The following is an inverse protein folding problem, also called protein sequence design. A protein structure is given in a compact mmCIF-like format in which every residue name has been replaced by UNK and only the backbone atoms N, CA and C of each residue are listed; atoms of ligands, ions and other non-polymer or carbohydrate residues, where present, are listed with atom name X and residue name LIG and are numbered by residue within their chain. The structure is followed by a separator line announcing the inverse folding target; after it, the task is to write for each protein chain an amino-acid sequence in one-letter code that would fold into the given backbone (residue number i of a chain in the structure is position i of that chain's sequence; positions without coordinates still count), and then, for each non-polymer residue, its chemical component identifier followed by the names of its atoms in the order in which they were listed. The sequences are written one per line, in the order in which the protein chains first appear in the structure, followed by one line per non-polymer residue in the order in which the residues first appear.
data_IF_000983639607
#
_entry.id   IF_000983639607
#
_cell.length_a   1.000
_cell.length_b   1.000
_cell.length_c   1.000
_cell.angle_alpha   90.00
_cell.angle_beta   90.00
_cell.angle_gamma   90.00
#
_symmetry.space_group_name_H-M   'P 1'
#
loop_
_entity.id
_entity.type
_entity.pdbx_description
1 polymer ?
#
# COMPACT_ATOMS: atom_id res chain seq x y z
N UNK A 1 14.01 11.83 21.43
CA UNK A 1 12.37 12.34 21.29
C UNK A 1 11.96 12.16 20.20
N UNK A 2 12.43 12.40 18.98
CA UNK A 2 12.14 11.65 17.64
C UNK A 2 11.39 10.77 17.47
N UNK A 3 12.30 9.36 17.70
CA UNK A 3 11.78 7.49 18.11
C UNK A 3 11.04 7.72 18.93
N UNK A 4 10.97 8.76 20.26
CA UNK A 4 10.02 8.35 21.27
C UNK A 4 8.56 8.59 20.48
N UNK A 5 8.29 9.68 20.25
CA UNK A 5 7.33 10.64 19.58
C UNK A 5 7.00 9.65 18.70
N UNK A 6 7.65 9.12 17.26
CA UNK A 6 7.14 8.70 16.38
C UNK A 6 6.90 6.59 17.53
N UNK A 7 7.18 6.40 17.96
CA UNK A 7 6.43 5.10 18.91
C UNK A 7 5.48 5.20 19.18
N UNK A 8 5.23 6.63 19.99
CA UNK A 8 4.07 6.82 21.08
C UNK A 8 2.78 6.84 19.86
N UNK A 9 3.08 7.56 18.83
CA UNK A 9 2.18 7.22 17.58
C UNK A 9 1.68 6.30 17.00
N UNK A 10 2.02 5.55 17.16
CA UNK A 10 2.39 4.06 16.23
C UNK A 10 1.88 2.97 16.67
N UNK A 11 1.77 3.15 18.77
CA UNK A 11 1.74 2.24 19.09
C UNK A 11 3.28 0.99 19.49
N UNK A 12 4.21 1.61 19.72
CA UNK A 12 5.33 0.66 19.10
C UNK A 12 6.16 1.33 20.54
N UNK A 13 7.40 0.41 20.65
CA UNK A 13 8.21 0.47 21.74
C UNK A 13 9.51 1.64 21.04
N UNK A 14 10.30 2.64 21.54
CA UNK A 14 11.58 3.30 21.11
C UNK A 14 12.51 2.40 20.30
N UNK A 15 12.63 1.73 21.01
CA UNK A 15 13.91 0.73 20.57
C UNK A 15 13.45 0.00 19.59
N UNK A 16 12.13 -0.34 19.21
CA UNK A 16 11.35 -1.01 18.32
C UNK A 16 11.42 -0.30 17.35
N UNK A 17 11.60 1.00 16.72
CA UNK A 17 11.89 1.88 15.27
C UNK A 17 12.96 1.83 14.97
N UNK A 18 13.28 1.81 13.74
CA UNK A 18 14.27 1.69 13.13
C UNK A 18 14.15 3.05 11.74
N UNK A 19 15.32 4.12 11.55
CA UNK A 19 14.75 4.51 10.61
C UNK A 19 15.50 4.44 9.18
N UNK A 20 14.75 4.90 8.29
CA UNK A 20 15.08 4.51 6.86
C UNK A 20 14.81 5.37 6.23
N UNK A 21 15.26 5.20 4.81
CA UNK A 21 15.31 6.80 3.81
C UNK A 21 13.53 6.26 2.92
N UNK A 22 12.72 5.71 3.69
CA UNK A 22 11.33 5.45 3.37
C UNK A 22 11.03 4.39 2.76
N UNK A 23 9.34 4.08 2.71
CA UNK A 23 8.92 2.98 2.68
C UNK A 23 9.53 1.35 1.90
N UNK A 24 10.04 1.52 0.70
CA UNK A 24 10.70 1.18 0.00
C UNK A 24 12.07 0.48 0.91
N UNK A 25 13.03 1.31 1.33
CA UNK A 25 14.21 0.70 2.26
C UNK A 25 13.54 -0.15 2.93
N UNK A 26 12.00 0.63 4.17
CA UNK A 26 11.70 -0.50 5.28
C UNK A 26 11.13 -2.11 4.72
N UNK A 27 10.98 -2.00 3.60
CA UNK A 27 9.96 -3.40 2.78
C UNK A 27 11.11 -4.24 2.18
N UNK A 28 12.12 -3.91 1.50
CA UNK A 28 13.26 -4.41 1.23
C UNK A 28 13.89 -5.20 2.53
N UNK A 29 13.59 -4.09 3.70
CA UNK A 29 14.67 -4.53 4.98
C UNK A 29 13.77 -5.61 5.75
N UNK A 30 12.58 -5.47 5.71
CA UNK A 30 11.61 -6.61 6.26
C UNK A 30 11.71 -7.77 5.47
N UNK A 31 11.51 -7.93 4.24
CA UNK A 31 11.13 -8.88 2.94
C UNK A 31 12.32 -10.02 3.46
N UNK A 32 13.72 -8.93 2.84
CA UNK A 32 14.76 -9.52 2.89
C UNK A 32 15.69 -9.98 3.84
N UNK A 33 15.67 -9.07 5.13
CA UNK A 33 16.33 -9.03 6.78
C UNK A 33 15.56 -10.28 7.27
N UNK A 34 14.17 -10.50 7.54
CA UNK A 34 13.51 -11.49 8.07
C UNK A 34 13.51 -12.61 7.42
N UNK A 35 13.47 -12.98 6.30
CA UNK A 35 13.98 -14.23 5.21
C UNK A 35 14.72 -14.16 5.47
N UNK A 36 16.51 -13.59 5.21
CA UNK A 36 17.48 -14.79 5.65
C UNK A 36 17.92 -14.81 6.91
N UNK A 37 17.66 -14.09 8.25
CA UNK A 37 17.61 -14.36 9.65
C UNK A 37 17.24 -15.31 9.53
N UNK A 38 15.61 -16.27 9.08
CA UNK A 38 14.74 -17.55 9.20
C UNK A 38 15.85 -18.32 8.40
N UNK A 39 16.26 -18.38 7.39
CA UNK A 39 16.45 -19.37 6.80
C UNK A 39 18.14 -19.51 7.44
N UNK A 40 19.09 -18.71 7.26
CA UNK A 40 20.21 -19.05 8.30
C UNK A 40 20.08 -19.88 9.52
N UNK A 41 19.03 -19.14 10.10
CA UNK A 41 18.55 -20.22 11.55
C UNK A 41 17.74 -21.79 11.41
N UNK A 42 17.73 -21.84 10.39
CA UNK A 42 16.72 -23.01 9.75
C UNK A 42 16.37 -23.05 8.28
N UNK A 43 17.50 -23.91 7.35
CA UNK A 43 17.82 -23.49 6.07
C UNK A 43 16.43 -23.82 5.25
N UNK A 44 15.15 -25.11 5.58
CA UNK A 44 14.26 -25.31 5.29
C UNK A 44 13.32 -24.28 5.14
N UNK A 45 13.26 -22.93 5.93
CA UNK A 45 12.96 -22.07 6.30
C UNK A 45 12.75 -21.14 5.22
N UNK A 46 12.54 -21.54 3.69
CA UNK A 46 12.77 -20.43 2.20
C UNK A 46 11.38 -20.62 1.75
N UNK A 47 10.15 -20.11 2.12
CA UNK A 47 9.23 -19.95 1.65
C UNK A 47 8.35 -18.39 2.10
N UNK A 48 8.53 -17.92 1.28
CA UNK A 48 7.50 -16.58 1.71
C UNK A 48 6.12 -16.25 1.03
N UNK A 49 5.14 -15.93 2.29
CA UNK A 49 3.87 -16.13 1.61
C UNK A 49 3.39 -14.53 1.72
N UNK A 50 2.71 -14.16 -0.07
CA UNK A 50 2.23 -13.07 0.66
C UNK A 50 0.90 -12.46 -0.53
N UNK A 51 0.66 -11.29 -0.75
CA UNK A 51 -0.24 -10.99 -1.78
C UNK A 51 -0.11 -10.57 -3.23
N UNK A 52 -0.68 -10.67 -4.26
CA UNK A 52 -0.13 -10.26 -5.52
C UNK A 52 -0.94 -8.65 -5.36
N UNK A 53 -1.32 -8.36 -4.68
CA UNK A 53 -1.78 -6.76 -4.51
C UNK A 53 -0.68 -5.83 -3.82
N UNK A 54 0.16 -6.54 -3.32
CA UNK A 54 1.22 -5.50 -3.03
C UNK A 54 1.86 -4.46 -3.71
N UNK A 55 2.59 -3.46 -3.30
CA UNK A 55 3.28 -2.63 -3.78
C UNK A 55 4.69 -2.92 -4.43
N UNK A 56 5.16 -2.89 -4.77
CA UNK A 56 6.29 -3.31 -6.01
C UNK A 56 7.39 -3.36 -4.87
N UNK A 57 7.69 -2.43 -4.22
CA UNK A 57 8.74 -2.58 -2.87
C UNK A 57 8.92 -4.16 -2.33
N UNK A 58 7.39 -4.83 -1.93
CA UNK A 58 7.58 -5.76 -1.29
C UNK A 58 7.36 -7.28 -3.12
N UNK A 59 6.70 -7.09 -3.94
CA UNK A 59 6.81 -7.82 -4.87
C UNK A 59 7.95 -8.08 -5.62
N UNK A 60 8.99 -6.93 -5.79
CA UNK A 60 10.29 -6.93 -6.55
C UNK A 60 11.19 -7.71 -5.52
N UNK A 61 11.31 -7.17 -4.48
CA UNK A 61 12.04 -7.34 -3.21
C UNK A 61 11.75 -9.39 -3.25
N UNK A 62 10.61 -10.11 -3.33
CA UNK A 62 9.78 -11.23 -3.00
C UNK A 62 10.45 -11.44 -4.58
N UNK A 63 10.06 -11.40 -5.92
CA UNK A 63 10.94 -11.56 -6.81
C UNK A 63 12.16 -12.07 -7.53
N UNK A 64 13.23 -10.78 -6.08
CA UNK A 64 14.67 -11.19 -6.00
C UNK A 64 15.01 -11.57 -5.59
N UNK A 65 14.44 -12.64 -4.43
CA UNK A 65 15.00 -13.21 -3.26
C UNK A 65 14.08 -14.72 -4.15
N UNK A 66 13.88 -14.63 -4.93
CA UNK A 66 13.13 -16.11 -6.14
C UNK A 66 14.18 -16.33 -6.88
N UNK A 67 14.64 -15.55 -7.65
CA UNK A 67 15.48 -15.12 -8.87
C UNK A 67 16.48 -15.79 -8.21
N UNK A 68 17.32 -15.36 -7.33
CA UNK A 68 18.71 -15.17 -6.93
C UNK A 68 19.00 -15.71 -5.76
N UNK A 69 17.84 -16.49 -4.54
CA UNK A 69 18.19 -16.60 -3.58
C UNK A 69 17.41 -18.16 -3.33
N UNK A 70 16.58 -18.20 -4.66
CA UNK A 70 16.38 -20.05 -4.34
C UNK A 70 14.76 -19.99 -3.32
N UNK A 71 14.41 -18.73 -3.10
CA UNK A 71 13.35 -18.40 -2.24
C UNK A 71 11.92 -18.88 -3.02
N UNK A 72 11.16 -19.47 -2.10
CA UNK A 72 9.61 -20.38 -2.52
C UNK A 72 8.86 -19.02 -2.35
N UNK A 73 7.55 -18.75 -3.43
CA UNK A 73 6.66 -18.04 -2.86
C UNK A 73 5.61 -18.82 -2.68
N UNK A 74 4.33 -18.71 -2.06
CA UNK A 74 3.03 -18.53 -1.83
C UNK A 74 1.95 -17.77 -2.25
N UNK A 75 1.65 -17.05 -2.90
CA UNK A 75 0.48 -15.71 -3.15
C UNK A 75 -0.62 -16.48 -2.50
N UNK A 76 -1.30 -15.58 -1.76
CA UNK A 76 -2.76 -15.15 -1.35
C UNK A 76 -3.82 -15.12 -2.52
N UNK A 77 -4.58 -15.89 -2.47
CA UNK A 77 -6.06 -15.48 -2.85
C UNK A 77 -5.78 -14.01 -2.72
N UNK A 78 -6.55 -13.45 -3.28
CA UNK A 78 -7.37 -12.01 -3.55
C UNK A 78 -8.75 -12.15 -3.58
N UNK A 79 -9.33 -11.72 -3.05
CA UNK A 79 -10.71 -11.56 -3.47
C UNK A 79 -11.04 -10.51 -4.55
N UNK A 80 -12.67 -10.42 -4.92
CA UNK A 80 -12.81 -9.13 -6.35
C UNK A 80 -12.63 -7.83 -5.40
N UNK A 81 -12.83 -7.75 -4.33
CA UNK A 81 -12.77 -6.61 -3.50
C UNK A 81 -11.51 -6.67 -2.42
N UNK A 82 -10.30 -6.63 -3.55
CA UNK A 82 -9.04 -6.81 -3.31
C UNK A 82 -8.74 -7.16 -1.77
N UNK A 83 -9.39 -7.72 -1.29
CA UNK A 83 -9.50 -8.44 0.27
C UNK A 83 -8.40 -9.70 0.10
N UNK A 84 -7.33 -10.02 1.31
CA UNK A 84 -6.98 -11.33 2.00
C UNK A 84 -7.78 -12.16 2.70
N UNK A 85 -7.72 -13.16 2.74
CA UNK A 85 -8.52 -13.89 3.96
C UNK A 85 -7.94 -14.73 4.71
N UNK A 86 -7.73 -14.34 6.04
CA UNK A 86 -7.04 -14.94 7.10
C UNK A 86 -7.55 -16.56 6.56
N UNK A 87 -8.58 -16.87 6.80
CA UNK A 87 -8.85 -18.39 6.78
C UNK A 87 -8.41 -19.11 5.13
N UNK A 88 -7.43 -18.42 4.38
CA UNK A 88 -6.95 -18.49 3.02
C UNK A 88 -5.36 -18.89 3.55
N UNK A 89 -5.01 -17.47 4.68
CA UNK A 89 -3.30 -17.85 5.27
C UNK A 89 -3.25 -19.29 6.17
N UNK A 90 -4.63 -19.58 7.21
CA UNK A 90 -4.49 -20.69 7.90
C UNK A 90 -4.24 -21.87 7.14
N UNK A 91 -4.90 -21.88 6.11
CA UNK A 91 -5.01 -23.08 5.02
C UNK A 91 -3.60 -23.46 4.59
N UNK A 92 -2.78 -22.24 4.10
CA UNK A 92 -1.47 -22.19 3.36
C UNK A 92 -0.21 -22.75 4.55
N UNK A 93 -0.74 -22.16 6.08
CA UNK A 93 0.41 -22.15 6.84
C UNK A 93 0.25 -23.88 7.61
N UNK A 94 -0.66 -24.06 7.02
CA UNK A 94 -0.91 -25.54 7.42
C UNK A 94 -0.51 -26.66 7.04
N UNK A 95 -0.10 -26.09 6.26
CA UNK A 95 -0.13 -27.20 4.36
C UNK A 95 1.59 -27.16 4.10
N UNK A 96 2.39 -26.12 4.81
CA UNK A 96 3.63 -25.25 4.12
C UNK A 96 4.50 -25.06 5.96
N UNK A 97 5.45 -26.00 5.84
CA UNK A 97 5.84 -25.82 7.40
C UNK A 97 7.39 -25.17 7.46
N UNK A 98 7.38 -24.76 5.92
CA UNK A 98 8.79 -23.81 5.74
C UNK A 98 8.53 -22.60 5.41
N UNK A 99 7.68 -21.88 6.10
CA UNK A 99 7.23 -20.57 6.00
C UNK A 99 8.12 -19.73 6.25
N UNK A 100 9.09 -19.18 5.72
CA UNK A 100 9.79 -18.06 6.84
C UNK A 100 9.33 -16.60 7.28
N UNK A 101 8.41 -16.18 6.30
CA UNK A 101 7.96 -15.17 6.37
C UNK A 101 6.23 -14.55 5.70
N UNK A 102 5.57 -14.45 6.70
CA UNK A 102 4.65 -13.70 5.65
C UNK A 102 4.52 -12.05 5.37
N UNK A 103 4.01 -11.56 4.59
CA UNK A 103 3.99 -10.23 4.04
C UNK A 103 2.82 -9.82 3.49
N UNK A 104 1.85 -8.95 4.30
CA UNK A 104 0.25 -8.79 3.78
C UNK A 104 -0.02 -7.34 3.56
N UNK A 105 0.16 -6.07 3.05
CA UNK A 105 -0.22 -5.10 3.12
C UNK A 105 -1.25 -4.57 4.31
N UNK A 106 -0.69 -3.53 4.57
CA UNK A 106 -1.96 -2.86 5.80
C UNK A 106 -3.36 -2.31 4.74
N UNK A 107 -3.05 -1.58 3.51
CA UNK A 107 -4.32 -1.15 2.92
C UNK A 107 -3.33 -0.60 1.05
N UNK A 108 -4.16 -1.31 0.19
CA UNK A 108 -3.85 -0.79 -0.64
C UNK A 108 -3.86 0.49 -1.18
N UNK A 109 -2.64 1.19 -1.97
CA UNK A 109 -2.56 1.94 -2.56
C UNK A 109 -3.24 2.62 -3.31
N UNK A 110 -3.86 1.82 -4.44
CA UNK A 110 -4.71 1.61 -6.05
C UNK A 110 -5.92 2.03 -5.43
N UNK A 111 -7.16 0.90 -4.87
CA UNK A 111 -8.05 0.39 -4.79
C UNK A 111 -8.60 0.84 -3.27
N UNK A 112 -7.74 1.36 -2.33
CA UNK A 112 -8.11 1.52 -1.49
C UNK A 112 -8.17 0.42 -0.09
N UNK A 113 -8.40 -0.89 -0.68
CA UNK A 113 -9.13 -1.86 0.43
C UNK A 113 -8.26 -2.37 1.80
N UNK A 114 -8.42 -2.12 2.44
CA UNK A 114 -8.03 -2.33 3.84
C UNK A 114 -7.99 -3.66 4.20
N UNK A 115 -6.82 -4.39 4.68
CA UNK A 115 -6.66 -5.69 4.95
C UNK A 115 -6.91 -6.28 6.49
N UNK A 116 -7.41 -7.36 6.70
CA UNK A 116 -7.44 -7.59 8.33
C UNK A 116 -6.78 -7.93 9.17
N UNK A 117 -5.83 -6.81 8.92
CA UNK A 117 -4.00 -7.67 9.16
C UNK A 117 -4.06 -8.24 11.11
N UNK A 118 -4.59 -7.47 11.66
CA UNK A 118 -4.39 -7.88 12.91
C UNK A 118 -5.09 -9.72 13.24
N UNK A 119 -5.94 -9.75 12.19
CA UNK A 119 -6.28 -11.27 12.10
C UNK A 119 -5.35 -12.75 11.54
N UNK A 120 -4.32 -11.71 10.64
CA UNK A 120 -3.53 -12.29 9.75
C UNK A 120 -2.44 -12.84 10.89
N UNK A 121 -1.88 -11.06 11.43
CA UNK A 121 -1.08 -11.51 12.05
C UNK A 121 -1.41 -12.35 13.38
N UNK A 122 -2.66 -12.76 14.09
CA UNK A 122 -2.67 -13.57 14.90
C UNK A 122 -2.59 -14.97 14.19
N UNK A 123 -2.84 -15.77 12.90
CA UNK A 123 -3.05 -16.32 12.42
C UNK A 123 -1.26 -16.85 12.22
N UNK A 124 -0.82 -16.06 11.67
CA UNK A 124 1.04 -16.62 11.88
C UNK A 124 1.21 -16.45 13.18
N UNK A 125 1.01 -16.37 14.04
CA UNK A 125 1.76 -16.41 15.45
C UNK A 125 1.09 -17.76 15.90
N UNK A 126 0.01 -18.54 15.21
CA UNK A 126 -0.35 -19.33 15.67
C UNK A 126 0.63 -20.69 15.26
N UNK A 127 1.36 -19.99 14.17
CA UNK A 127 2.10 -21.17 13.54
C UNK A 127 3.67 -21.05 13.65
N UNK A 128 3.91 -19.51 14.91
CA UNK A 128 5.64 -19.12 14.90
C UNK A 128 5.83 -18.61 13.42
N UNK A 129 4.91 -17.89 12.80
CA UNK A 129 6.05 -17.03 11.60
C UNK A 129 5.68 -16.30 11.56
N UNK A 130 6.82 -15.15 11.49
CA UNK A 130 6.80 -13.99 11.67
C UNK A 130 6.02 -13.08 10.34
N UNK A 131 5.14 -12.19 10.61
CA UNK A 131 4.35 -10.84 9.77
C UNK A 131 5.00 -9.75 9.90
N UNK A 132 5.00 -9.25 8.48
CA UNK A 132 5.43 -7.94 7.84
C UNK A 132 3.95 -7.16 7.29
N UNK A 133 3.45 -5.61 7.41
CA UNK A 133 2.88 -4.89 7.09
C UNK A 133 3.35 -3.76 6.54
N UNK A 134 3.26 -3.73 5.19
CA UNK A 134 3.05 -2.21 4.64
C UNK A 134 2.28 -1.55 4.80
N UNK A 135 2.25 -0.87 5.97
CA UNK A 135 1.71 0.19 6.43
C UNK A 135 1.79 2.00 5.58
N UNK A 136 2.29 2.02 4.84
CA UNK A 136 2.69 3.03 4.20
C UNK A 136 1.31 3.97 3.97
N UNK A 137 0.06 3.47 3.40
CA UNK A 137 -0.68 3.71 3.37
C UNK A 137 -1.74 4.30 4.07
N UNK A 138 -1.27 3.20 5.36
CA UNK A 138 -2.76 3.39 6.64
C UNK A 138 -2.35 4.94 7.80
N UNK A 139 -1.28 4.81 7.58
CA UNK A 139 -0.81 6.06 9.03
C UNK A 139 -1.36 7.15 8.68
N UNK A 140 -1.82 7.58 9.77
CA UNK A 140 -2.45 9.14 9.10
C UNK A 140 -3.86 9.18 8.61
N UNK A 141 -4.21 7.77 7.76
CA UNK A 141 -5.23 7.63 7.39
C UNK A 141 -6.61 6.74 8.33
N UNK A 142 -5.69 5.58 9.19
CA UNK A 142 -7.00 4.72 9.60
C UNK A 142 -5.93 4.52 11.02
N UNK A 143 -6.37 4.39 12.33
CA UNK A 143 -6.33 3.76 13.37
C UNK A 143 -5.01 2.58 12.91
N UNK A 144 -3.24 2.81 13.43
CA UNK A 144 -2.58 1.81 13.39
C UNK A 144 -1.86 1.78 14.78
N UNK A 145 -1.81 0.88 15.17
CA UNK A 145 -1.33 0.52 16.51
C UNK A 145 -0.40 -0.80 15.95
N UNK A 146 1.16 -0.75 16.38
CA UNK A 146 2.06 -1.25 16.08
C UNK A 146 1.87 -2.61 16.89
N UNK A 147 1.30 -2.40 18.11
CA UNK A 147 1.70 -3.40 19.49
C UNK A 147 0.17 -4.25 19.24
N UNK A 148 -0.81 -3.49 18.97
CA UNK A 148 -2.19 -4.29 18.99
C UNK A 148 -2.50 -4.64 18.34
N UNK A 149 -1.85 -4.99 17.07
CA UNK A 149 -1.77 -5.44 15.46
C UNK A 149 -1.31 -6.81 15.26
N UNK A 150 0.10 -7.32 16.37
CA UNK A 150 0.49 -8.68 16.82
C UNK A 150 1.36 -8.56 15.53
N UNK A 151 1.79 -7.76 14.63
CA UNK A 151 2.79 -7.81 13.79
C UNK A 151 4.54 -7.74 14.34
N UNK A 152 5.25 -8.47 13.67
CA UNK A 152 6.32 -8.19 13.84
C UNK A 152 7.15 -7.79 13.05
N UNK A 153 7.10 -6.69 11.76
CA UNK A 153 7.69 -5.93 11.32
C UNK A 153 6.40 -4.77 10.56
N UNK A 154 6.34 -3.82 10.51
CA UNK A 154 5.74 -2.86 9.95
C UNK A 154 6.29 -2.04 9.21
N UNK A 155 6.45 -1.70 8.21
CA UNK A 155 6.93 -0.58 7.14
C UNK A 155 5.99 0.68 7.35
N UNK A 156 6.89 2.16 7.21
CA UNK A 156 6.12 3.37 7.01
C UNK A 156 6.61 4.27 6.36
N UNK A 157 6.32 5.56 6.04
CA UNK A 157 6.90 6.53 5.53
C UNK A 157 6.21 7.74 5.49
N UNK A 158 7.08 8.80 5.70
CA UNK A 158 6.63 10.23 6.54
C UNK A 158 6.04 11.04 5.39
N UNK A 159 6.36 11.34 3.81
CA UNK A 159 5.65 11.68 3.02
C UNK A 159 4.30 11.44 2.41
N UNK A 160 3.86 9.78 2.88
CA UNK A 160 2.38 9.61 3.20
C UNK A 160 1.37 10.40 4.15
N UNK A 161 2.15 10.53 4.92
CA UNK A 161 1.34 11.37 6.14
C UNK A 161 1.50 13.07 6.32
N UNK A 162 2.07 13.42 5.52
CA UNK A 162 2.37 14.75 5.08
C UNK A 162 3.69 14.98 5.76
N UNK A 163 4.74 14.29 6.17
CA UNK A 163 6.02 14.29 6.39
C UNK A 163 7.18 14.81 5.38
N UNK A 164 8.24 14.86 5.45
CA UNK A 164 9.33 15.15 4.83
C UNK A 164 9.60 13.78 3.65
N UNK A 165 9.89 13.54 2.08
CA UNK A 165 10.45 13.09 1.95
C UNK A 165 11.51 12.08 2.09
N UNK A 166 12.13 11.18 1.62
CA UNK A 166 13.25 9.92 1.96
C UNK A 166 13.47 10.11 3.71
N UNK A 167 12.70 9.96 4.46
CA UNK A 167 13.14 9.56 5.69
C UNK A 167 11.23 8.58 5.71
N UNK A 168 11.51 7.14 6.64
CA UNK A 168 10.33 6.55 7.16
C UNK A 168 11.03 5.43 7.72
N UNK A 169 10.38 4.61 8.38
CA UNK A 169 10.62 3.85 9.37
C UNK A 169 10.37 2.47 9.48
N UNK A 170 11.07 1.10 9.60
CA UNK A 170 10.82 0.45 10.08
C UNK A 170 10.42 -0.26 11.32
N UNK A 171 9.53 -0.37 12.07
CA UNK A 171 9.15 -0.95 13.22
C UNK A 171 9.35 -2.34 13.25
N UNK A 172 10.06 -2.99 13.83
CA UNK A 172 10.24 -4.48 13.93
C UNK A 172 10.79 -4.49 15.72
N UNK A 173 9.75 -5.23 16.09
CA UNK A 173 9.94 -6.33 17.47
C UNK A 173 11.11 -6.24 18.09
N UNK A 174 11.75 -6.25 18.85
CA UNK A 174 12.90 -6.88 19.73
C UNK A 174 13.07 -8.32 19.37
N UNK A 175 12.63 -8.78 19.34
CA UNK A 175 12.65 -10.59 19.12
C UNK A 175 12.73 -11.29 18.16
N UNK A 176 12.71 -10.35 16.63
CA UNK A 176 12.61 -10.77 15.70
C UNK A 176 13.81 -10.07 14.74
N UNK A 177 14.15 -11.26 14.32
CA UNK A 177 15.98 -11.41 13.81
C UNK A 177 15.89 -10.75 12.50
N UNK A 178 16.71 -10.17 12.07
CA UNK A 178 16.42 -9.22 10.88
C UNK A 178 17.83 -9.28 10.33
N UNK A 179 18.43 -9.50 9.30
CA UNK A 179 19.83 -9.36 8.46
C UNK A 179 19.65 -7.68 7.95
N UNK A 180 21.26 -7.12 8.09
CA UNK A 180 21.19 -5.63 7.62
C UNK A 180 21.43 -5.76 5.70
N UNK A 181 20.37 -4.65 5.15
CA UNK A 181 20.83 -4.73 3.74
C UNK A 181 21.95 -3.85 3.97
N UNK A 182 22.63 -3.06 4.62
CA UNK A 182 23.58 -2.47 4.25
C UNK A 182 24.47 -2.42 5.86
N UNK A 183 25.84 -2.39 5.53
CA UNK A 183 27.00 -2.76 6.77
C UNK A 183 27.60 -1.28 6.73
N UNK A 184 28.00 -1.05 7.96
CA UNK A 184 28.55 -0.11 8.95
C UNK A 184 28.68 -0.32 10.22
N UNK A 185 28.34 1.38 10.53
CA UNK A 185 28.86 1.90 12.37
C UNK A 185 27.43 1.34 13.19
N UNK A 186 26.18 0.70 12.10
CA UNK A 186 25.28 -0.16 13.21
C UNK A 186 24.91 0.79 14.07
N UNK A 187 24.53 2.20 13.35
CA UNK A 187 23.08 3.33 14.51
C UNK A 187 22.18 2.99 14.23
N UNK A 188 21.34 1.98 13.92
CA UNK A 188 19.94 1.47 13.75
C UNK A 188 20.43 0.66 14.12
N UNK A 189 20.60 0.00 15.72
CA UNK A 189 20.50 -1.49 16.36
C UNK A 189 21.38 -2.34 15.41
N UNK A 190 22.13 -2.30 14.65
CA UNK A 190 23.17 -2.81 13.69
C UNK A 190 22.13 -3.67 12.66
N UNK A 191 20.79 -3.26 12.45
CA UNK A 191 19.76 -3.85 11.30
C UNK A 191 20.10 -2.70 10.13
N UNK A 192 20.33 -1.55 10.44
CA UNK A 192 20.80 -0.74 9.23
C UNK A 192 21.77 0.43 9.85
N UNK A 193 23.00 0.99 9.19
CA UNK A 193 23.99 1.66 9.27
C UNK A 193 23.81 2.82 8.15
N UNK A 194 24.42 3.80 8.44
CA UNK A 194 24.80 5.14 8.05
C UNK A 194 24.28 5.98 9.37
N UNK A 195 25.01 7.25 8.92
CA UNK A 195 24.74 8.62 9.76
C UNK A 195 23.42 8.71 9.48
N UNK A 196 22.57 8.98 10.67
CA UNK A 196 21.25 9.67 11.01
C UNK A 196 20.72 11.03 9.99
N UNK A 197 19.44 10.58 9.69
CA UNK A 197 19.17 11.91 8.84
C UNK A 197 17.79 12.20 10.20
N UNK A 198 18.73 13.02 10.91
CA UNK A 198 18.02 14.03 11.98
C UNK A 198 17.06 14.53 11.41
N UNK A 199 17.03 15.57 10.42
CA UNK A 199 16.17 16.71 9.59
C UNK A 199 15.07 15.86 9.49
N UNK A 200 15.34 14.70 8.65
CA UNK A 200 14.18 13.82 8.42
C UNK A 200 13.53 13.50 9.28
N UNK A 201 14.01 12.64 10.26
CA UNK A 201 13.23 12.25 11.47
C UNK A 201 12.40 12.90 12.46
N UNK A 202 13.40 14.37 13.08
CA UNK A 202 12.20 15.20 13.54
C UNK A 202 10.96 15.75 12.48
N UNK A 203 11.03 15.72 11.40
CA UNK A 203 9.86 15.78 10.27
C UNK A 203 9.24 15.25 9.98
N UNK A 204 9.46 13.51 10.68
CA UNK A 204 8.94 12.87 10.11
C UNK A 204 8.19 12.45 11.57
N UNK A 205 8.27 12.58 13.20
CA UNK A 205 7.83 12.65 13.77
C UNK A 205 6.89 13.52 14.49
N UNK A 206 6.83 15.00 13.96
CA UNK A 206 5.75 16.34 13.60
C UNK A 206 5.03 15.51 12.82
N UNK A 207 5.22 15.03 11.64
CA UNK A 207 3.72 14.87 11.10
C UNK A 207 3.41 13.44 11.63
N UNK A 208 3.49 12.42 12.07
CA UNK A 208 3.05 11.56 12.56
C UNK A 208 1.97 12.13 13.92
N UNK A 209 2.51 12.95 14.90
CA UNK A 209 1.69 13.34 15.89
C UNK A 209 0.67 14.17 15.02
N UNK A 210 0.96 15.29 13.83
CA UNK A 210 -0.49 15.85 13.81
C UNK A 210 -1.49 15.13 12.86
N UNK A 211 -0.75 14.02 12.15
CA UNK A 211 -1.85 13.19 11.18
C UNK A 211 -2.44 12.58 12.12
N UNK A 212 -1.81 11.91 13.30
CA UNK A 212 -2.37 10.71 14.01
C UNK A 212 -3.59 11.32 15.21
N UNK A 213 -2.77 12.80 15.44
CA UNK A 213 -3.84 13.56 16.49
C UNK A 213 -5.07 13.61 15.79
N UNK A 214 -5.40 14.22 14.63
CA UNK A 214 -6.17 14.65 13.72
C UNK A 214 -6.70 13.42 13.11
N UNK A 215 -6.73 12.53 13.13
CA UNK A 215 -6.85 11.21 12.42
C UNK A 215 -8.40 11.09 12.06
N UNK A 216 -9.50 11.31 13.51
CA UNK A 216 -10.61 11.30 13.28
C UNK A 216 -11.60 12.23 12.66
N UNK A 217 -11.12 13.16 12.99
CA UNK A 217 -11.86 14.31 12.34
C UNK A 217 -11.27 14.11 10.81
N UNK A 218 -10.34 14.03 10.44
CA UNK A 218 -9.37 13.98 8.92
C UNK A 218 -10.40 13.03 8.50
N UNK A 219 -10.26 11.79 8.75
CA UNK A 219 -11.26 10.47 7.86
C UNK A 219 -12.47 10.73 7.90
N UNK A 220 -12.89 11.54 8.80
CA UNK A 220 -14.39 11.39 8.71
C UNK A 220 -15.30 12.54 7.53
N UNK A 221 -13.99 13.59 7.51
CA UNK A 221 -14.29 14.70 6.85
C UNK A 221 -13.55 13.76 4.91
N UNK A 222 -12.61 13.42 5.23
CA UNK A 222 -12.37 12.41 3.95
C UNK A 222 -13.22 11.81 3.22
N UNK A 223 -13.63 10.72 4.27
CA UNK A 223 -14.42 9.85 4.17
C UNK A 223 -16.24 10.65 3.02
N UNK A 224 -16.62 11.60 3.84
CA UNK A 224 -17.50 12.21 3.40
C UNK A 224 -17.26 13.09 1.69
N UNK A 225 -16.30 13.45 1.43
CA UNK A 225 -16.07 14.22 0.29
C UNK A 225 -15.64 12.61 -0.52
N UNK A 226 -14.92 11.73 -0.30
CA UNK A 226 -15.12 10.74 -1.07
C UNK A 226 -16.23 10.12 -1.50
N UNK A 227 -17.04 9.90 -0.45
CA UNK A 227 -18.36 9.02 -0.70
C UNK A 227 -19.66 9.93 -1.76
N UNK A 228 -19.50 11.49 -1.25
CA UNK A 228 -20.26 11.99 -2.83
C UNK A 228 -19.48 12.39 -3.84
N UNK A 229 -18.21 11.82 -3.89
CA UNK A 229 -17.29 12.31 -5.64
C UNK A 229 -17.86 11.04 -5.84
N UNK A 230 -17.85 9.38 -4.93
CA UNK A 230 -18.34 8.06 -5.90
C UNK A 230 -19.59 8.00 -6.19
N UNK A 231 -20.47 8.67 -5.22
CA UNK A 231 -22.45 8.57 -5.92
C UNK A 231 -22.18 9.30 -6.98
N UNK A 232 -21.56 10.46 -6.78
CA UNK A 232 -21.56 11.24 -8.01
C UNK A 232 -21.28 10.99 -9.30
N UNK A 233 -19.94 10.41 -9.26
CA UNK A 233 -19.49 9.45 -10.25
C UNK A 233 -20.15 8.35 -10.74
N UNK A 234 -21.10 7.53 -9.63
CA UNK A 234 -21.61 6.51 -9.94
C UNK A 234 -23.13 6.69 -10.64
N UNK A 235 -23.68 7.65 -9.99
CA UNK A 235 -24.86 8.11 -10.65
C UNK A 235 -24.96 9.11 -11.83
N UNK A 236 -23.54 9.49 -12.24
CA UNK A 236 -23.47 10.58 -13.40
C UNK A 236 -22.98 9.63 -14.81
N UNK A 237 -22.31 8.62 -14.78
CA UNK A 237 -21.50 7.99 -15.76
C UNK A 237 -21.79 6.72 -16.13
N UNK A 238 -22.66 6.02 -16.91
CA UNK A 238 -22.59 4.60 -17.52
C UNK A 238 -21.45 4.08 -17.68
N UNK A 239 -21.52 2.70 -17.49
CA UNK A 239 -20.42 1.58 -17.68
C UNK A 239 -19.16 2.12 -16.64
N UNK A 240 -19.50 2.32 -15.43
CA UNK A 240 -18.62 3.11 -14.34
C UNK A 240 -18.75 1.94 -13.45
N UNK A 241 -17.17 1.45 -12.75
CA UNK A 241 -17.16 0.26 -12.05
C UNK A 241 -16.36 1.03 -10.92
N UNK A 242 -16.81 1.28 -9.19
CA UNK A 242 -15.56 1.23 -8.13
C UNK A 242 -15.49 0.29 -8.15
N UNK A 243 -13.55 0.16 -7.82
CA UNK A 243 -12.59 -0.98 -7.60
C UNK A 243 -12.42 -0.78 -6.21
N UNK A 244 -12.36 -2.11 -5.21
CA UNK A 244 -11.46 -2.25 -4.21
C UNK A 244 -13.06 -2.24 -3.23
N UNK A 245 -12.65 -2.53 -1.70
CA UNK A 245 -13.81 -2.76 -0.62
C UNK A 245 -14.56 -1.63 -0.40
N UNK A 246 -15.60 -1.75 0.27
CA UNK A 246 -16.99 -0.75 0.35
C UNK A 246 -16.32 0.02 1.75
N UNK A 247 -17.19 0.61 2.16
CA UNK A 247 -16.84 1.37 3.88
C UNK A 247 -17.35 0.32 4.93
N UNK A 248 -16.82 -0.17 5.85
CA UNK A 248 -15.84 0.62 6.59
C UNK A 248 -14.42 0.00 6.06
N UNK A 249 -13.98 -0.68 4.95
CA UNK A 249 -12.76 -1.35 4.96
C UNK A 249 -12.26 -0.95 3.36
N UNK A 250 -12.49 0.59 3.45
CA UNK A 250 -11.86 1.31 2.57
C UNK A 250 -10.89 2.83 3.45
N UNK A 251 -9.67 2.48 2.38
CA UNK A 251 -9.34 4.21 2.99
C UNK A 251 -10.33 5.34 2.69
N UNK A 252 -10.13 6.54 4.02
CA UNK A 252 -11.65 7.08 3.32
C UNK A 252 -10.94 8.39 2.60
N UNK A 253 -9.80 8.56 1.90
CA UNK A 253 -9.63 9.54 0.68
C UNK A 253 -9.22 8.86 -0.88
N UNK A 254 -9.82 7.06 -0.76
CA UNK A 254 -9.10 6.67 -2.02
C UNK A 254 -10.94 6.32 -2.74
N UNK A 255 -10.89 6.77 -4.40
CA UNK A 255 -11.59 6.19 -4.81
C UNK A 255 -11.41 5.58 -6.35
N UNK A 256 -10.87 4.71 -6.39
CA UNK A 256 -10.73 3.95 -7.87
C UNK A 256 -11.53 3.72 -8.69
N UNK A 257 -11.84 4.20 -9.96
CA UNK A 257 -12.75 3.58 -10.82
C UNK A 257 -12.42 2.75 -12.14
N UNK A 258 -13.00 1.92 -12.84
CA UNK A 258 -13.01 1.78 -13.64
C UNK A 258 -13.94 2.10 -14.95
N UNK A 259 -13.50 2.42 -15.85
CA UNK A 259 -14.41 3.57 -17.03
C UNK A 259 -14.46 2.40 -18.39
N UNK A 260 -15.29 1.31 -18.27
CA UNK A 260 -15.59 0.60 -19.78
C UNK A 260 -15.54 1.33 -20.92
N UNK A 261 -14.53 0.99 -22.16
CA UNK A 261 -14.39 1.61 -22.85
C UNK A 261 -13.44 2.91 -23.02
N UNK A 262 -12.80 3.05 -21.73
CA UNK A 262 -11.54 3.89 -21.94
C UNK A 262 -10.39 3.84 -22.15
N UNK A 263 -9.26 4.19 -22.51
CA UNK A 263 -8.20 4.14 -21.80
C UNK A 263 -7.67 5.06 -20.90
N UNK A 264 -6.93 4.92 -19.40
CA UNK A 264 -6.88 5.36 -18.68
C UNK A 264 -5.80 6.62 -18.77
N UNK A 265 -4.93 6.54 -19.55
CA UNK A 265 -3.98 7.86 -19.48
C UNK A 265 -4.77 8.56 -20.59
N UNK A 266 -5.64 8.48 -21.60
CA UNK A 266 -6.10 9.55 -22.21
C UNK A 266 -7.55 10.27 -20.80
N UNK A 267 -7.96 9.59 -20.26
CA UNK A 267 -8.32 10.11 -19.17
C UNK A 267 -7.78 11.07 -18.07
N UNK A 268 -6.63 10.30 -18.16
CA UNK A 268 -5.73 11.72 -17.44
C UNK A 268 -5.17 12.78 -17.82
N UNK A 269 -4.93 12.94 -19.11
CA UNK A 269 -4.62 13.85 -20.38
C UNK A 269 -5.67 14.85 -20.11
N UNK A 270 -7.00 14.20 -20.59
CA UNK A 270 -8.36 15.20 -20.02
C UNK A 270 -8.34 16.07 -18.72
N UNK A 271 -8.03 15.16 -17.36
CA UNK A 271 -8.36 15.89 -16.60
C UNK A 271 -7.48 16.86 -16.33
N UNK A 272 -5.86 16.58 -16.70
CA UNK A 272 -4.74 17.21 -15.94
C UNK A 272 -5.06 18.83 -17.19
N UNK A 273 -5.41 18.61 -18.28
CA UNK A 273 -5.92 19.99 -18.79
C UNK A 273 -6.78 20.63 -18.76
N UNK A 274 -7.87 20.38 -17.45
CA UNK A 274 -8.75 20.95 -16.95
C UNK A 274 -8.58 21.10 -15.23
N UNK A 275 -7.07 21.31 -15.18
CA UNK A 275 -6.32 21.42 -13.65
C UNK A 275 -6.85 20.13 -12.51
N UNK A 276 -7.17 19.02 -13.23
CA UNK A 276 -7.75 18.14 -12.21
C UNK A 276 -6.64 17.05 -12.27
N UNK A 277 -5.23 16.81 -11.41
CA UNK A 277 -4.87 15.97 -10.97
C UNK A 277 -4.80 14.52 -10.39
N UNK A 278 -4.77 13.54 -11.20
CA UNK A 278 -5.38 11.93 -11.24
C UNK A 278 -4.27 11.45 -11.48
N UNK A 279 -4.63 10.02 -10.91
CA UNK A 279 -3.47 8.35 -11.43
C UNK A 279 -4.19 7.32 -12.11
N UNK A 280 -3.86 6.96 -13.04
CA UNK A 280 -4.07 5.46 -14.06
C UNK A 280 -3.72 4.29 -12.58
N UNK A 281 -3.41 4.64 -11.53
CA UNK A 281 -3.02 3.51 -10.50
C UNK A 281 -1.61 2.80 -10.79
N UNK A 282 -1.64 1.94 -11.81
CA UNK A 282 -0.08 1.58 -12.59
C UNK A 282 1.32 2.78 -12.57
N UNK A 283 1.91 1.82 -12.14
CA UNK A 283 3.51 2.31 -12.80
C UNK A 283 4.29 2.16 -14.22
N UNK A 284 4.24 3.47 -14.38
CA UNK A 284 4.06 3.13 -16.30
C UNK A 284 5.74 2.66 -16.54
N UNK A 285 5.92 2.09 -16.80
CA UNK A 285 7.32 1.32 -17.41
C UNK A 285 7.61 1.17 -18.58
N UNK A 286 8.52 2.11 -18.45
CA UNK A 286 9.08 2.20 -19.54
C UNK A 286 8.19 3.33 -21.15
N UNK A 287 6.99 3.75 -20.38
CA UNK A 287 6.54 4.65 -21.58
C UNK A 287 5.21 3.55 -22.03
N UNK A 288 5.23 2.53 -21.92
CA UNK A 288 3.99 1.55 -22.30
C UNK A 288 3.04 1.74 -20.42
N UNK A 289 1.49 2.01 -21.37
CA UNK A 289 0.69 1.50 -20.19
C UNK A 289 0.48 -0.13 -19.90
N UNK A 290 0.96 -0.39 -19.16
CA UNK A 290 0.23 -1.40 -18.19
C UNK A 290 -0.75 -2.01 -17.79
N UNK A 291 -1.51 -2.42 -17.56
CA UNK A 291 -2.88 -3.02 -16.61
C UNK A 291 -2.23 -2.93 -15.19
N UNK A 292 -3.71 -2.24 -14.42
CA UNK A 292 -2.94 -2.55 -12.95
C UNK A 292 -2.82 -4.02 -12.40
N UNK A 293 -1.82 -4.05 -12.17
CA UNK A 293 -1.37 -5.70 -11.57
C UNK A 293 -2.56 -5.72 -10.67
N UNK A 294 -3.00 -5.17 -9.33
CA UNK A 294 -3.39 -4.76 -8.63
C UNK A 294 -5.27 -5.30 -8.99
N UNK A 295 -5.76 -4.94 -9.82
CA UNK A 295 -6.72 -5.22 -10.88
C UNK A 295 -6.97 -6.48 -11.55
N UNK A 296 -5.71 -6.90 -12.03
CA UNK A 296 -5.89 -8.07 -12.79
C UNK A 296 -5.84 -9.36 -11.54
N UNK A 297 -4.70 -9.29 -10.26
CA UNK A 297 -5.28 -9.91 -8.93
C UNK A 297 -6.76 -10.11 -8.76
N UNK A 298 -7.06 -8.62 -8.45
CA UNK A 298 -8.68 -9.01 -8.39
C UNK A 298 -9.88 -9.55 -9.36
N UNK A 299 -9.26 -10.09 -10.16
CA UNK A 299 -9.88 -10.48 -11.33
C UNK A 299 -10.42 -9.99 -11.94
N UNK A 300 -10.64 -8.41 -12.70
CA UNK A 300 -10.44 -7.88 -13.87
C UNK A 300 -9.80 -8.05 -14.77
N UNK A 301 -11.10 -7.77 -15.74
CA UNK A 301 -10.07 -8.57 -17.07
C UNK A 301 -8.75 -7.66 -17.74
N UNK A 302 -8.09 -7.59 -18.28
CA UNK A 302 -6.80 -6.75 -19.01
C UNK A 302 -7.21 -5.33 -19.56
N UNK A 303 -7.77 -5.64 -20.82
CA UNK A 303 -8.23 -4.34 -21.32
C UNK A 303 -9.28 -3.61 -20.54
N UNK A 304 -10.24 -4.28 -19.84
CA UNK A 304 -10.81 -3.89 -18.60
C UNK A 304 -9.89 -2.62 -17.97
N UNK A 305 -9.24 -3.09 -16.97
CA UNK A 305 -8.32 -2.71 -16.31
C UNK A 305 -7.63 -1.60 -16.58
N UNK A 306 -7.20 -1.27 -18.00
CA UNK A 306 -6.78 -0.03 -18.81
C UNK A 306 -7.66 0.83 -18.73
N UNK A 307 -8.77 1.01 -18.33
CA UNK A 307 -9.67 2.39 -18.25
C UNK A 307 -9.92 2.71 -16.69
N UNK A 308 -8.83 2.69 -16.05
CA UNK A 308 -8.98 2.56 -14.39
C UNK A 308 -8.22 3.77 -14.18
N UNK A 309 -8.68 4.94 -13.61
CA UNK A 309 -8.28 5.78 -12.69
C UNK A 309 -8.31 6.28 -11.25
N UNK A 310 -7.54 6.26 -10.42
CA UNK A 310 -7.67 6.62 -9.10
C UNK A 310 -7.45 8.09 -8.84
N UNK A 311 -8.52 8.57 -7.82
CA UNK A 311 -9.22 9.87 -7.47
C UNK A 311 -8.91 9.97 -5.89
N UNK A 312 -7.22 11.02 -5.44
CA UNK A 312 -6.99 10.36 -4.29
C UNK A 312 -7.15 12.12 -3.44
N UNK A 313 -8.13 11.92 -2.59
CA UNK A 313 -8.50 13.29 -1.66
C UNK A 313 -7.41 13.12 -0.16
N UNK A 314 -6.65 14.38 -0.26
CA UNK A 314 -6.02 14.61 1.15
C UNK A 314 -6.33 15.50 1.98
N UNK A 315 -5.57 16.20 2.94
CA UNK A 315 -5.66 16.96 3.70
C UNK A 315 -5.98 18.23 3.47
N UNK A 316 -5.59 18.78 2.14
CA UNK A 316 -6.13 20.14 1.65
C UNK A 316 -7.47 19.95 0.58
N UNK A 317 -7.85 19.04 0.58
CA UNK A 317 -8.87 18.67 -0.32
C UNK A 317 -10.49 18.96 0.91
N UNK A 318 -11.17 19.62 -0.73
CA UNK A 318 -12.42 20.10 -0.37
C UNK A 318 -13.52 20.36 -1.33
N UNK A 319 -14.76 20.51 -0.61
CA UNK A 319 -15.95 20.72 -1.40
C UNK A 319 -15.68 20.39 -3.00
N UNK A 320 -14.85 21.95 -3.14
CA UNK A 320 -15.04 22.61 -4.13
C UNK A 320 -14.17 21.42 -5.38
N UNK A 321 -13.25 20.74 -5.26
CA UNK A 321 -12.55 20.15 -5.50
C UNK A 321 -13.37 18.77 -6.26
N UNK A 322 -14.22 18.33 -5.54
CA UNK A 322 -15.05 17.29 -5.91
C UNK A 322 -15.93 17.84 -6.94
N UNK A 323 -16.98 18.88 -6.58
CA UNK A 323 -17.53 19.38 -7.57
C UNK A 323 -16.73 19.81 -9.25
N UNK A 324 -15.74 20.29 -8.64
CA UNK A 324 -14.46 20.41 -10.18
C UNK A 324 -14.54 18.86 -10.84
N UNK A 325 -14.33 17.82 -9.89
CA UNK A 325 -13.95 16.61 -10.47
C UNK A 325 -15.64 16.70 -11.61
N UNK A 326 -16.41 16.14 -10.58
CA UNK A 326 -18.13 15.45 -10.98
C UNK A 326 -18.47 16.56 -12.36
N UNK A 327 -18.12 18.02 -12.15
CA UNK A 327 -18.71 18.45 -13.59
C UNK A 327 -17.37 17.85 -14.70
N UNK A 328 -16.39 17.70 -14.54
CA UNK A 328 -15.68 17.70 -15.69
C UNK A 328 -15.32 16.13 -16.47
N UNK A 329 -15.50 15.52 -15.15
CA UNK A 329 -15.21 13.71 -15.62
C UNK A 329 -16.31 13.01 -16.51
N UNK A 330 -17.57 13.93 -16.29
CA UNK A 330 -18.58 13.16 -17.28
C UNK A 330 -18.19 13.69 -19.26
N UNK A 331 -17.70 14.30 -19.36
CA UNK A 331 -17.26 15.03 -20.76
C UNK A 331 -16.10 14.53 -20.91
N UNK A 332 -14.91 14.01 -19.67
CA UNK A 332 -13.57 13.80 -20.52
C UNK A 332 -13.81 12.24 -20.63
N UNK A 333 -14.88 11.62 -19.67
CA UNK A 333 -15.59 10.28 -20.02
C UNK A 333 -15.83 9.83 -21.22
N UNK A 334 -16.80 10.56 -21.97
CA UNK A 334 -17.39 10.88 -23.30
C UNK A 334 -16.53 10.78 -24.25
N UNK A 335 -15.82 11.78 -24.48
CA UNK A 335 -14.67 12.06 -25.23
C UNK A 335 -13.50 10.89 -25.06
N UNK A 336 -12.89 10.20 -24.56
CA UNK A 336 -12.23 9.01 -24.41
C UNK A 336 -12.90 7.90 -25.23
N UNK A 337 -13.99 8.05 -25.08
CA UNK A 337 -14.77 6.13 -25.26
C UNK A 337 -14.58 6.99 -26.82
N UNK A 338 -14.96 7.88 -27.54
CA UNK A 338 -15.09 8.51 -28.86
C UNK A 338 -13.80 7.86 -29.69
N UNK A 339 -13.07 8.36 -28.82
CA UNK A 339 -11.49 8.22 -29.37
C UNK A 339 -11.02 6.83 -29.41
N UNK A 340 -11.53 6.21 -28.11
CA UNK A 340 -11.43 4.51 -28.31
C UNK A 340 -11.46 3.63 -29.83
N UNK A 341 -13.29 4.21 -29.76
CA UNK A 341 -14.29 3.57 -31.18
C UNK A 341 -13.43 3.95 -31.82
N UNK A 342 -13.00 5.20 -32.51
CA UNK A 342 -12.34 5.68 -33.74
C UNK A 342 -11.04 4.73 -33.64
N UNK A 343 -10.24 4.70 -32.76
CA UNK A 343 -8.51 4.02 -33.41
C UNK A 343 -9.43 2.47 -33.45
N UNK A 344 -10.43 1.75 -32.73
CA UNK A 344 -10.77 0.60 -33.16
C UNK A 344 -11.05 0.05 -34.30
N UNK A 345 -11.98 1.13 -35.14
CA UNK A 345 -12.32 1.25 -36.35
C UNK A 345 -11.75 1.38 -37.67
N UNK A 346 -10.26 1.95 -37.48
CA UNK A 346 -8.92 2.52 -38.10
C UNK A 346 -8.11 1.19 -38.32
N UNK A 347 -8.21 0.16 -37.28
CA UNK A 347 -7.77 -0.89 -37.48
C UNK A 347 -8.06 -2.22 -38.46
#
# INVERSE_FOLDING_TARGET
ESRELVADKLGARPSEVIFTAGGTESDNLAVKGIYWARRDAEPRQRRIVTSEVEHHAVLDSVNWLVEHEGAEVTWLPTAADGSVSPAALREVLTRHDDVALVSVMWANNEVGTVQPVAELAAVAAEFGVPMHSDAVQAVGQLPVDFTASGLSAMSVTAHKFGGPPAVGALLLRRDVACVPLAHGGGQERDIRSGTADVAGAVGMAAAARISVDGLETNSARLRALRDRLVDGVLGGIEDVTLNGARDPLRLPGNAHFTFRGCEGDALLMLLDANGIECSTGSACTAGVAQPSHVLVAMGVDPASARGSLRLSLGHTSIDADVDAVLRVLPGAVERARRAALAAAGAS
#
